data_IF_567153348112
#
_entry.id   IF_567153348112
#
_cell.length_a   1.000
_cell.length_b   1.000
_cell.length_c   1.000
_cell.angle_alpha   90.00
_cell.angle_beta   90.00
_cell.angle_gamma   90.00
#
_symmetry.space_group_name_H-M   'P 1'
#
loop_
_entity.id
_entity.type
_entity.pdbx_description
1 polymer ?
#
# COMPACT_ATOMS: atom_id res chain seq x y z
N UNK A 1 -1.06 -25.81 -18.19
CA UNK A 1 -0.73 -24.41 -17.39
C UNK A 1 -1.80 -23.91 -16.63
N UNK A 2 -1.82 -23.78 -15.29
CA UNK A 2 -2.56 -23.73 -14.36
C UNK A 2 -3.16 -22.20 -14.31
N UNK A 3 -4.14 -22.18 -14.71
CA UNK A 3 -5.12 -20.63 -15.03
C UNK A 3 -4.55 -19.74 -13.70
N UNK A 4 -3.64 -19.32 -13.81
CA UNK A 4 -3.01 -17.95 -13.13
C UNK A 4 -4.17 -17.21 -13.06
N UNK A 5 -5.05 -16.97 -12.29
CA UNK A 5 -6.55 -16.53 -12.11
C UNK A 5 -6.00 -15.21 -11.32
N UNK A 6 -5.66 -14.18 -12.10
CA UNK A 6 -5.18 -12.94 -11.32
C UNK A 6 -6.13 -12.29 -10.24
N UNK A 7 -6.26 -12.24 -9.49
CA UNK A 7 -7.00 -12.18 -8.04
C UNK A 7 -7.46 -10.71 -8.19
N UNK A 8 -8.55 -10.07 -8.38
CA UNK A 8 -8.57 -9.27 -8.62
C UNK A 8 -8.09 -8.14 -7.41
N UNK A 9 -8.03 -8.45 -6.46
CA UNK A 9 -6.87 -7.88 -4.89
C UNK A 9 -5.50 -7.50 -6.07
N UNK A 10 -4.93 -8.56 -6.39
CA UNK A 10 -3.41 -8.29 -7.07
C UNK A 10 -3.50 -7.09 -7.86
N UNK A 11 -4.63 -7.38 -8.97
CA UNK A 11 -4.73 -6.20 -9.97
C UNK A 11 -5.04 -4.52 -9.30
N UNK A 12 -5.68 -4.23 -8.33
CA UNK A 12 -5.78 -3.30 -7.27
C UNK A 12 -4.45 -3.16 -6.49
N UNK A 13 -3.94 -3.62 -5.83
CA UNK A 13 -2.55 -3.81 -5.49
C UNK A 13 -1.13 -2.91 -6.27
N UNK A 14 -1.44 -3.39 -7.64
CA UNK A 14 -0.33 -3.23 -9.08
C UNK A 14 -0.92 -2.06 -9.19
N UNK A 15 -2.44 -1.43 -9.04
CA UNK A 15 -2.57 -0.35 -9.63
C UNK A 15 -2.62 0.64 -8.44
N UNK A 16 -2.09 0.42 -7.04
CA UNK A 16 -1.67 0.81 -6.06
C UNK A 16 -0.14 1.27 -5.65
N UNK A 17 0.74 0.55 -6.09
CA UNK A 17 1.83 0.36 -6.16
C UNK A 17 2.45 1.24 -7.66
N UNK A 18 1.77 1.61 -8.82
CA UNK A 18 1.79 1.81 -9.57
C UNK A 18 1.91 3.37 -9.63
N UNK A 19 0.09 3.83 -9.04
CA UNK A 19 0.14 5.57 -8.32
C UNK A 19 0.83 6.04 -7.22
N UNK A 20 1.64 5.01 -6.70
CA UNK A 20 2.74 5.38 -5.23
C UNK A 20 3.85 5.77 -5.95
N UNK A 21 4.16 5.36 -6.64
CA UNK A 21 5.31 5.11 -8.08
C UNK A 21 5.46 6.30 -8.47
N UNK A 22 4.66 6.88 -9.19
CA UNK A 22 4.30 8.04 -10.45
C UNK A 22 4.38 9.08 -8.92
N UNK A 23 3.80 9.15 -7.97
CA UNK A 23 3.91 10.50 -7.00
C UNK A 23 5.13 10.64 -6.40
N UNK A 24 6.00 9.50 -6.05
CA UNK A 24 7.74 8.93 -5.55
C UNK A 24 7.85 10.20 -6.87
N UNK A 25 8.36 9.12 -7.57
CA UNK A 25 8.85 10.46 -9.18
C UNK A 25 8.59 11.43 -9.41
N UNK A 26 7.55 11.98 -9.18
CA UNK A 26 6.89 13.39 -9.48
C UNK A 26 7.30 14.22 -7.88
N UNK A 27 7.64 13.76 -6.88
CA UNK A 27 7.87 14.63 -5.71
C UNK A 27 9.53 14.99 -5.86
N UNK A 28 10.06 13.50 -6.26
CA UNK A 28 11.89 13.87 -6.97
C UNK A 28 12.30 14.62 -7.72
N UNK A 29 11.45 14.75 -8.99
CA UNK A 29 11.37 15.60 -9.92
C UNK A 29 11.38 17.19 -9.53
N UNK A 30 10.15 17.20 -8.97
CA UNK A 30 9.74 18.70 -8.87
C UNK A 30 10.11 19.61 -7.57
N UNK A 31 10.76 18.36 -6.87
CA UNK A 31 10.83 18.81 -5.17
C UNK A 31 9.81 18.95 -4.30
N UNK A 32 8.79 18.34 -4.99
CA UNK A 32 7.42 19.09 -4.35
C UNK A 32 7.15 18.03 -3.43
N UNK A 33 6.86 17.59 -2.13
CA UNK A 33 6.61 16.50 -1.44
C UNK A 33 5.33 16.86 -0.43
N UNK A 34 4.58 17.09 -0.52
CA UNK A 34 3.10 17.79 -0.81
C UNK A 34 2.36 16.36 -0.78
N UNK A 35 2.60 15.87 -1.80
CA UNK A 35 2.07 14.85 -2.37
C UNK A 35 2.53 13.49 -1.66
N UNK A 36 3.38 13.54 -1.01
CA UNK A 36 4.07 12.41 0.05
C UNK A 36 2.55 11.53 1.00
N UNK A 37 2.04 12.35 1.62
CA UNK A 37 1.06 12.27 2.34
C UNK A 37 0.03 11.04 1.65
N UNK A 38 -0.50 10.94 0.06
CA UNK A 38 -1.13 10.19 -0.67
C UNK A 38 -0.40 9.42 -1.03
N UNK A 39 1.12 9.32 -1.55
CA UNK A 39 1.53 7.82 -1.56
C UNK A 39 1.20 7.47 -0.36
N UNK A 40 1.81 7.85 1.02
CA UNK A 40 1.47 6.33 1.79
C UNK A 40 0.03 6.07 2.47
N UNK A 41 -0.83 7.11 1.70
CA UNK A 41 -2.16 6.62 1.97
C UNK A 41 -2.35 4.85 0.71
N UNK A 42 -1.99 4.70 -0.43
CA UNK A 42 -1.83 4.06 -1.59
C UNK A 42 -1.00 3.14 -0.88
N UNK A 43 0.28 3.31 -0.30
CA UNK A 43 0.85 2.25 -0.11
C UNK A 43 0.49 1.35 1.26
N UNK A 44 0.04 2.20 2.44
CA UNK A 44 -1.56 1.62 3.54
C UNK A 44 -2.08 0.38 2.93
N UNK A 45 -3.35 0.83 1.94
CA UNK A 45 -4.41 0.25 1.28
C UNK A 45 -3.65 -0.75 0.57
N UNK A 46 -2.50 -1.00 0.07
CA UNK A 46 -1.55 -2.16 -0.84
C UNK A 46 -1.43 -2.95 0.38
N UNK A 47 -0.81 -2.56 1.45
CA UNK A 47 -0.53 -3.28 2.82
C UNK A 47 -1.59 -3.99 3.23
N UNK A 48 -2.70 -3.46 3.30
CA UNK A 48 -4.34 -3.79 4.08
C UNK A 48 -4.59 -5.02 3.07
N UNK A 49 -4.53 -4.38 1.46
CA UNK A 49 -4.69 -5.39 0.97
C UNK A 49 -3.69 -7.29 0.99
N UNK A 50 -2.51 -7.09 0.79
CA UNK A 50 -1.54 -8.18 1.22
C UNK A 50 -2.24 -8.96 2.42
N UNK A 51 -1.98 -8.02 3.49
CA UNK A 51 -2.46 -8.35 5.04
C UNK A 51 -3.59 -9.76 4.99
N UNK A 52 -4.95 -9.06 4.53
CA UNK A 52 -6.14 -9.56 4.16
C UNK A 52 -6.16 -10.88 2.93
N UNK A 53 -5.21 -10.86 1.88
CA UNK A 53 -4.80 -11.79 1.27
C UNK A 53 -4.05 -12.99 1.77
N UNK A 54 -3.22 -12.96 2.64
CA UNK A 54 -2.31 -13.24 2.99
C UNK A 54 -3.41 -14.22 4.60
N UNK A 55 -4.16 -13.75 5.04
CA UNK A 55 -4.86 -13.89 6.07
C UNK A 55 -5.73 -15.28 5.48
N UNK A 56 -6.55 -14.67 4.19
CA UNK A 56 -7.45 -15.99 3.82
C UNK A 56 -6.86 -16.55 2.76
N UNK A 57 -5.55 -16.39 2.09
CA UNK A 57 -5.02 -18.04 1.47
C UNK A 57 -4.10 -18.72 2.06
N UNK A 58 -3.39 -18.52 2.58
CA UNK A 58 -2.17 -18.93 3.50
C UNK A 58 -2.60 -19.42 5.05
N UNK A 59 -3.99 -18.85 5.58
CA UNK A 59 -4.37 -18.92 7.24
C UNK A 59 -2.94 -18.74 8.15
N UNK A 60 -2.21 -18.28 7.60
CA UNK A 60 -0.82 -18.00 8.50
C UNK A 60 -1.63 -16.30 8.60
N UNK A 61 -1.99 -16.55 10.42
CA UNK A 61 -2.13 -15.59 11.10
C UNK A 61 -1.40 -14.60 11.61
N UNK A 62 -0.18 -15.28 11.29
CA UNK A 62 0.88 -13.97 11.85
C UNK A 62 1.51 -13.48 10.59
N UNK A 63 1.57 -13.91 9.22
CA UNK A 63 2.29 -12.95 8.19
C UNK A 63 1.00 -11.94 7.94
N UNK A 64 -0.13 -12.42 8.43
CA UNK A 64 -1.13 -11.26 7.60
C UNK A 64 -1.59 -10.12 8.98
N UNK A 65 -1.36 -10.73 10.40
CA UNK A 65 -1.58 -9.36 11.04
C UNK A 65 -0.12 -8.18 11.25
N UNK A 66 1.04 -8.85 10.43
CA UNK A 66 2.41 -8.15 10.51
C UNK A 66 2.15 -7.15 9.52
N UNK A 67 1.30 -7.43 8.21
CA UNK A 67 0.78 -6.60 6.87
C UNK A 67 -0.20 -5.56 7.87
N UNK A 68 -1.22 -5.95 8.15
CA UNK A 68 -2.14 -5.23 8.85
C UNK A 68 -1.43 -3.92 9.76
N UNK A 69 -0.44 -4.35 10.44
CA UNK A 69 0.18 -3.53 11.81
C UNK A 69 1.16 -2.70 10.67
N UNK A 70 2.13 -3.23 9.45
CA UNK A 70 2.40 -2.16 8.61
C UNK A 70 1.61 -1.32 8.14
N UNK A 71 0.30 -1.89 7.69
CA UNK A 71 -1.05 -0.72 7.27
C UNK A 71 -0.98 0.56 8.30
N UNK A 72 -1.50 0.01 9.27
CA UNK A 72 -1.86 0.96 10.50
C UNK A 72 -0.67 1.57 10.85
N UNK A 73 0.38 1.82 10.96
CA UNK A 73 1.81 2.82 11.03
C UNK A 73 1.90 3.55 9.66
N UNK A 74 1.90 3.13 8.48
CA UNK A 74 1.72 3.92 7.38
C UNK A 74 0.57 4.51 7.03
N UNK A 75 -0.44 4.50 7.65
CA UNK A 75 -1.74 5.10 7.57
C UNK A 75 -1.38 6.20 8.51
N UNK A 76 -1.05 6.33 9.64
CA UNK A 76 -0.76 6.90 10.64
C UNK A 76 0.13 8.13 10.24
N UNK A 77 1.31 7.53 9.59
CA UNK A 77 1.80 8.42 8.88
C UNK A 77 1.76 9.53 8.12
N UNK A 78 0.90 8.99 6.95
CA UNK A 78 0.21 9.08 5.98
C UNK A 78 -0.63 11.04 6.67
N UNK A 79 -0.99 10.27 7.87
CA UNK A 79 -2.43 11.08 8.62
C UNK A 79 -1.14 12.25 8.98
N UNK A 80 -0.17 12.50 9.74
CA UNK A 80 0.92 12.85 10.68
C UNK A 80 1.15 13.89 9.56
N UNK A 81 1.76 13.32 8.30
CA UNK A 81 2.29 14.24 7.13
C UNK A 81 1.43 14.95 6.41
N UNK A 82 0.01 15.18 6.77
CA UNK A 82 -0.70 15.94 6.20
C UNK A 82 -1.36 17.17 7.11
N UNK A 83 -0.85 17.12 8.19
CA UNK A 83 -0.94 18.12 9.45
C UNK A 83 0.72 19.07 9.53
N UNK A 84 1.69 18.27 9.20
CA UNK A 84 2.99 18.79 9.49
C UNK A 84 3.48 19.53 7.90
N UNK A 85 2.85 19.34 6.78
CA UNK A 85 3.19 19.90 5.85
C UNK A 85 2.52 20.89 5.41
#
# INVERSE_FOLDING_TARGET
MKDMKVDILVAFQLTFAFMATLICIYSLVTDRFHLQPLMFIFMSAMFGIIGFREYRRTQNKQSGILFWVVSVIIFGVAFVSLFVN
#
